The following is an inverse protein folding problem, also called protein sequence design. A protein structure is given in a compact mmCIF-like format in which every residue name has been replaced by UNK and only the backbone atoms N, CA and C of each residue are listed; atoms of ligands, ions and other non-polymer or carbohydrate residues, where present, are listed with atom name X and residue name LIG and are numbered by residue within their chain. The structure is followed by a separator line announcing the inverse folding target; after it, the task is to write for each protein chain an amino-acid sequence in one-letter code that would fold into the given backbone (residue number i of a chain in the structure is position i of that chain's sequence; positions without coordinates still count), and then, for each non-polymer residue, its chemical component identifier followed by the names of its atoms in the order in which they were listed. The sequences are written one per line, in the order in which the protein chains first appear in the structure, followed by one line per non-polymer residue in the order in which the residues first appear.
data_IF_144273902819
#
_entry.id   IF_144273902819
#
_cell.length_a   1.000
_cell.length_b   1.000
_cell.length_c   1.000
_cell.angle_alpha   90.00
_cell.angle_beta   90.00
_cell.angle_gamma   90.00
#
_symmetry.space_group_name_H-M   'P 1'
#
loop_
_entity.id
_entity.type
_entity.pdbx_description
1 polymer ?
#
# COMPACT_ATOMS: atom_id res chain seq x y z
N UNK A 1 -40.83 -24.64 -2.96
CA UNK A 1 -39.89 -23.75 -2.49
C UNK A 1 -39.55 -22.50 -3.62
N UNK A 2 -40.00 -21.82 -3.58
CA UNK A 2 -39.60 -20.68 -4.31
C UNK A 2 -38.63 -19.47 -4.03
N UNK A 3 -37.18 -19.72 -4.13
CA UNK A 3 -36.86 -18.71 -4.08
C UNK A 3 -36.29 -17.41 -3.88
N UNK A 4 -36.85 -16.58 -3.36
CA UNK A 4 -37.27 -14.98 -3.65
C UNK A 4 -35.47 -14.81 -4.21
N UNK A 5 -34.91 -14.39 -5.27
CA UNK A 5 -33.75 -13.88 -6.08
C UNK A 5 -33.84 -12.37 -5.98
N UNK A 6 -34.36 -11.78 -4.57
CA UNK A 6 -34.11 -10.00 -4.96
C UNK A 6 -32.52 -9.60 -4.94
N UNK A 7 -32.25 -9.42 -6.25
CA UNK A 7 -30.71 -8.91 -5.63
C UNK A 7 -30.83 -7.91 -4.44
N UNK A 8 -29.46 -7.92 -3.69
CA UNK A 8 -30.00 -6.82 -3.03
C UNK A 8 -29.62 -5.43 -3.94
N UNK A 9 -30.15 -4.48 -3.44
CA UNK A 9 -30.47 -2.98 -4.09
C UNK A 9 -29.33 -2.57 -3.36
N UNK A 10 -28.11 -1.73 -4.26
CA UNK A 10 -27.21 -1.34 -4.21
C UNK A 10 -27.74 0.09 -3.62
N UNK A 11 -27.40 0.56 -2.64
CA UNK A 11 -27.64 2.07 -1.97
C UNK A 11 -26.69 2.85 -2.36
N UNK A 12 -26.97 4.01 -2.62
CA UNK A 12 -26.24 5.11 -3.46
C UNK A 12 -24.71 5.74 -2.49
N UNK A 13 -25.42 5.41 -1.36
CA UNK A 13 -23.51 5.07 -0.81
C UNK A 13 -22.78 4.50 -0.97
N UNK A 14 -23.37 2.88 -1.05
CA UNK A 14 -22.32 2.35 -1.38
C UNK A 14 -21.24 2.86 -3.12
N UNK A 15 -22.52 2.89 -3.75
CA UNK A 15 -21.94 3.60 -5.68
C UNK A 15 -21.11 5.12 -4.84
N UNK A 16 -21.52 5.69 -3.93
CA UNK A 16 -20.09 7.14 -3.96
C UNK A 16 -19.10 6.42 -3.51
N UNK A 17 -18.99 5.35 -2.27
CA UNK A 17 -18.19 5.00 -1.46
C UNK A 17 -17.10 4.06 -2.81
N UNK A 18 -17.73 3.35 -3.50
CA UNK A 18 -17.03 2.54 -4.86
C UNK A 18 -16.06 3.57 -5.79
N UNK A 19 -17.00 4.78 -5.87
CA UNK A 19 -16.44 5.79 -6.92
C UNK A 19 -15.67 6.64 -6.36
N UNK A 20 -15.08 6.71 -4.62
CA UNK A 20 -14.15 7.33 -4.54
C UNK A 20 -12.96 6.01 -4.18
N UNK A 21 -13.12 5.09 -3.94
CA UNK A 21 -12.18 3.91 -4.18
C UNK A 21 -11.78 3.81 -5.23
N UNK A 22 -12.28 3.88 -6.70
CA UNK A 22 -11.94 3.74 -8.08
C UNK A 22 -11.29 5.24 -8.28
N UNK A 23 -11.65 6.33 -8.18
CA UNK A 23 -10.65 7.36 -7.75
C UNK A 23 -9.37 7.46 -7.03
N UNK A 24 -9.12 6.22 -5.85
CA UNK A 24 -8.24 6.62 -4.99
C UNK A 24 -6.85 5.83 -5.70
N UNK A 25 -7.87 4.57 -6.41
CA UNK A 25 -6.86 3.55 -6.76
C UNK A 25 -6.38 4.01 -8.14
N UNK A 26 -7.09 4.80 -9.74
CA UNK A 26 -6.53 5.60 -10.28
C UNK A 26 -5.72 6.77 -10.23
N UNK A 27 -5.77 7.69 -9.31
CA UNK A 27 -4.72 8.82 -8.57
C UNK A 27 -3.39 7.93 -8.19
N UNK A 28 -3.59 6.79 -7.48
CA UNK A 28 -2.55 6.65 -6.65
C UNK A 28 -1.40 5.57 -7.76
N UNK A 29 -2.34 4.74 -8.54
CA UNK A 29 -1.35 3.98 -9.48
C UNK A 29 -1.34 4.76 -11.10
N UNK A 30 -1.75 5.81 -11.55
CA UNK A 30 -1.99 5.73 -12.88
C UNK A 30 -1.06 6.81 -13.04
N UNK A 31 0.00 7.01 -12.48
CA UNK A 31 1.58 7.82 -12.51
C UNK A 31 2.17 6.71 -12.72
N UNK A 32 2.30 5.45 -11.97
CA UNK A 32 3.11 4.21 -12.00
C UNK A 32 2.99 3.65 -13.26
N UNK A 33 1.86 3.23 -13.98
CA UNK A 33 1.42 2.99 -15.47
C UNK A 33 2.17 3.80 -16.26
N UNK A 34 1.59 5.25 -15.99
CA UNK A 34 1.99 6.22 -17.14
C UNK A 34 3.85 6.37 -16.83
N UNK A 35 4.59 5.99 -15.85
CA UNK A 35 6.04 6.06 -16.02
C UNK A 35 6.60 4.87 -16.63
N UNK A 36 5.75 3.63 -16.38
CA UNK A 36 6.22 1.97 -17.18
C UNK A 36 5.50 2.48 -18.59
N UNK A 37 4.49 3.02 -18.88
CA UNK A 37 4.33 3.08 -20.42
C UNK A 37 5.58 4.01 -20.98
N UNK A 38 6.16 5.08 -20.35
CA UNK A 38 7.06 6.19 -20.72
C UNK A 38 8.95 5.46 -20.48
N UNK A 39 9.04 4.39 -19.96
CA UNK A 39 10.38 3.91 -19.41
C UNK A 39 11.38 3.85 -20.61
N UNK A 40 12.60 4.57 -21.11
CA UNK A 40 13.03 3.68 -21.99
C UNK A 40 13.43 2.63 -21.90
N UNK A 41 13.57 2.07 -23.47
CA UNK A 41 13.35 0.48 -23.65
C UNK A 41 14.61 -0.54 -23.42
N UNK A 42 15.97 0.62 -22.86
CA UNK A 42 17.11 -0.41 -21.87
C UNK A 42 17.13 0.15 -20.39
N UNK A 43 15.74 0.00 -19.72
CA UNK A 43 15.56 0.10 -18.50
C UNK A 43 14.22 -0.79 -17.88
N UNK A 44 14.62 -1.48 -16.64
CA UNK A 44 13.01 -1.84 -15.78
C UNK A 44 13.29 -0.70 -15.04
N UNK A 45 11.51 -0.91 -14.95
CA UNK A 45 10.96 -0.23 -14.02
C UNK A 45 10.66 -1.13 -12.80
N UNK A 46 11.49 -0.63 -11.34
CA UNK A 46 11.63 -1.15 -10.49
C UNK A 46 10.00 -1.30 -9.19
N UNK A 47 9.25 -0.16 -9.45
CA UNK A 47 8.22 -0.24 -8.94
C UNK A 47 8.78 -0.16 -7.12
N UNK A 48 10.13 0.77 -6.84
CA UNK A 48 10.68 1.50 -5.89
C UNK A 48 9.60 2.02 -5.20
N UNK A 49 9.48 2.16 -3.94
CA UNK A 49 8.71 3.03 -2.60
C UNK A 49 9.60 3.59 -1.59
N UNK A 50 9.64 5.01 -1.01
CA UNK A 50 9.91 5.21 -0.05
C UNK A 50 11.53 5.16 0.62
N UNK A 51 11.68 4.86 1.22
CA UNK A 51 13.04 4.57 1.40
C UNK A 51 13.94 3.75 0.73
N UNK A 52 14.64 3.86 -0.15
CA UNK A 52 15.04 3.07 -1.06
C UNK A 52 15.73 1.70 -0.51
N UNK A 53 16.46 1.57 0.97
CA UNK A 53 16.91 0.77 1.28
C UNK A 53 15.42 -0.22 1.73
N UNK A 54 14.67 0.49 2.26
CA UNK A 54 13.43 -0.34 3.16
C UNK A 54 12.71 -1.34 1.60
N UNK A 55 12.83 -0.57 0.34
CA UNK A 55 12.40 -1.34 -0.44
C UNK A 55 12.77 -2.25 -1.05
N UNK A 56 14.20 -2.31 -1.38
CA UNK A 56 15.16 -3.11 -1.62
C UNK A 56 15.50 -4.67 -0.45
N UNK A 57 15.35 -4.11 0.50
CA UNK A 57 15.36 -5.27 2.01
C UNK A 57 13.48 -6.26 1.67
N UNK A 58 12.83 -5.97 1.15
CA UNK A 58 11.23 -5.96 1.04
C UNK A 58 11.45 -6.95 -0.49
N UNK A 59 11.99 -6.84 -1.00
CA UNK A 59 12.22 -7.35 -2.05
C UNK A 59 13.36 -8.11 -2.18
N UNK A 60 14.28 -8.46 -1.35
CA UNK A 60 15.31 -9.57 -1.33
C UNK A 60 14.34 -10.64 -0.07
N UNK A 61 13.22 -10.21 0.36
CA UNK A 61 13.00 -11.34 1.79
C UNK A 61 11.58 -11.72 0.55
N UNK A 62 10.97 -11.05 -0.39
CA UNK A 62 10.35 -11.56 -1.52
C UNK A 62 10.89 -12.61 -1.76
N UNK A 63 12.33 -12.70 -2.40
CA UNK A 63 13.35 -13.81 -3.25
C UNK A 63 13.68 -14.48 -2.63
N UNK A 64 13.19 -14.56 -1.18
CA UNK A 64 13.50 -15.69 -0.49
C UNK A 64 12.96 -16.46 -0.38
N UNK A 65 11.58 -16.27 -0.11
CA UNK A 65 10.24 -16.84 -0.20
C UNK A 65 10.36 -17.26 -1.38
N UNK A 66 10.43 -17.17 -2.56
CA UNK A 66 10.34 -17.65 -3.74
C UNK A 66 11.15 -18.83 -3.89
N UNK A 67 12.39 -18.86 -3.20
CA UNK A 67 13.27 -19.66 -2.77
C UNK A 67 13.17 -20.98 -2.14
N UNK A 68 11.98 -20.70 -1.51
CA UNK A 68 11.60 -21.81 -0.37
C UNK A 68 12.14 -21.44 1.15
N UNK A 69 12.18 -20.14 1.30
CA UNK A 69 13.14 -19.59 2.61
C UNK A 69 12.37 -18.92 3.40
N UNK A 70 12.11 -19.04 4.59
CA UNK A 70 11.41 -18.47 5.65
C UNK A 70 12.07 -17.28 6.87
N UNK A 71 13.32 -18.58 6.74
CA UNK A 71 14.46 -17.46 7.65
C UNK A 71 15.90 -17.25 6.65
N UNK A 72 15.82 -16.02 6.61
CA UNK A 72 17.15 -15.71 5.67
C UNK A 72 18.64 -15.26 6.97
N UNK A 73 19.12 -15.40 6.37
CA UNK A 73 21.08 -15.41 7.23
C UNK A 73 21.46 -13.91 6.79
N UNK A 74 20.68 -13.87 5.71
CA UNK A 74 21.60 -12.15 4.43
C UNK A 74 21.05 -11.29 5.45
N UNK A 75 20.69 -10.44 6.50
CA UNK A 75 20.31 -9.45 6.92
C UNK A 75 22.11 -8.01 6.65
N UNK A 76 22.78 -9.02 6.99
CA UNK A 76 24.25 -8.16 7.29
C UNK A 76 25.45 -8.74 6.35
N UNK A 77 26.38 -8.13 6.20
CA UNK A 77 27.50 -8.95 5.55
C UNK A 77 28.12 -9.76 6.37
N UNK A 78 28.12 -9.53 7.72
CA UNK A 78 28.74 -10.48 8.59
C UNK A 78 27.66 -11.79 8.93
N UNK A 79 28.28 -13.29 9.10
CA UNK A 79 27.86 -14.26 9.80
C UNK A 79 26.72 -13.73 10.79
N UNK A 80 25.29 -13.81 10.74
CA UNK A 80 24.46 -13.91 11.62
C UNK A 80 23.51 -15.04 11.80
N UNK A 81 23.01 -15.25 12.93
CA UNK A 81 22.26 -16.82 13.10
C UNK A 81 20.68 -16.24 11.85
N UNK A 82 20.82 -17.20 11.33
CA UNK A 82 19.30 -16.62 10.67
C UNK A 82 17.68 -16.45 11.79
N UNK A 83 17.35 -15.47 10.96
CA UNK A 83 16.30 -15.17 11.63
C UNK A 83 14.63 -15.04 11.25
N UNK A 84 13.53 -15.61 11.50
CA UNK A 84 12.50 -15.58 11.06
C UNK A 84 11.79 -13.95 10.88
N UNK A 85 12.22 -13.32 9.99
CA UNK A 85 11.88 -11.90 10.30
C UNK A 85 10.89 -11.58 8.48
N UNK A 86 9.91 -10.89 9.05
CA UNK A 86 9.24 -10.68 8.43
C UNK A 86 8.67 -11.38 7.55
N UNK A 87 7.88 -12.56 8.15
CA UNK A 87 6.99 -13.49 6.94
C UNK A 87 5.57 -13.27 6.50
N UNK A 88 5.61 -11.92 6.50
CA UNK A 88 4.37 -11.27 5.34
C UNK A 88 5.41 -11.48 4.12
N UNK A 89 6.80 -10.77 3.75
CA UNK A 89 7.09 -10.91 2.47
C UNK A 89 7.45 -11.59 2.10
N UNK A 90 8.02 -12.71 2.91
CA UNK A 90 8.64 -14.25 2.27
C UNK A 90 7.23 -15.17 1.71
N UNK A 91 6.12 -15.18 2.64
CA UNK A 91 4.92 -15.37 2.01
C UNK A 91 4.16 -14.77 1.04
N UNK A 92 4.67 -13.97 0.51
CA UNK A 92 4.42 -13.34 -0.77
C UNK A 92 5.20 -13.28 -2.07
N UNK A 93 6.21 -13.92 -1.38
CA UNK A 93 7.59 -14.60 -2.49
C UNK A 93 6.77 -16.28 -2.80
N UNK A 94 6.27 -16.90 -1.94
CA UNK A 94 5.59 -18.46 -1.99
C UNK A 94 4.93 -17.77 -2.92
N UNK A 95 3.46 -17.29 -2.88
CA UNK A 95 2.94 -17.35 -3.25
C UNK A 95 3.29 -16.90 -5.03
N UNK A 96 4.07 -15.65 -5.11
CA UNK A 96 4.71 -15.27 -6.42
C UNK A 96 5.82 -16.70 -7.57
N UNK A 97 5.85 -17.63 -6.70
CA UNK A 97 6.58 -18.84 -6.88
C UNK A 97 5.87 -19.58 -7.49
N UNK A 98 4.99 -19.48 -6.96
CA UNK A 98 3.23 -20.47 -7.75
C UNK A 98 2.53 -19.53 -8.94
N UNK A 99 2.36 -18.14 -9.37
CA UNK A 99 2.06 -17.74 -10.05
C UNK A 99 3.32 -17.68 -11.12
N UNK A 100 4.74 -17.54 -11.26
CA UNK A 100 5.63 -17.65 -11.68
C UNK A 100 6.09 -16.33 -12.40
N UNK A 101 6.13 -15.30 -11.44
CA UNK A 101 6.09 -13.65 -11.35
C UNK A 101 7.32 -12.97 -10.78
N UNK A 102 8.34 -11.80 -11.30
CA UNK A 102 9.21 -11.81 -10.70
C UNK A 102 8.93 -11.20 -9.18
N UNK A 103 9.91 -10.57 -8.29
CA UNK A 103 9.42 -10.14 -6.75
C UNK A 103 8.77 -8.74 -6.97
N UNK A 104 9.44 -7.81 -8.02
CA UNK A 104 9.17 -6.16 -8.08
C UNK A 104 6.94 -6.26 -8.28
N UNK A 105 7.02 -7.20 -9.31
CA UNK A 105 5.85 -7.38 -9.50
C UNK A 105 4.37 -7.63 -8.47
N UNK A 106 5.21 -8.48 -7.50
CA UNK A 106 4.84 -9.54 -6.66
C UNK A 106 4.82 -8.12 -5.36
N UNK A 107 5.47 -7.51 -5.25
CA UNK A 107 5.41 -6.29 -4.39
C UNK A 107 4.49 -5.17 -4.72
N UNK A 108 4.44 -4.92 -5.98
CA UNK A 108 3.27 -4.15 -6.22
C UNK A 108 2.42 -4.32 -6.51
N UNK A 109 1.67 -5.46 -6.77
CA UNK A 109 0.56 -6.40 -6.22
C UNK A 109 -0.18 -6.27 -5.05
N UNK A 110 1.09 -6.93 -4.10
CA UNK A 110 0.73 -6.73 -2.39
C UNK A 110 0.65 -5.19 -2.24
N UNK A 111 0.77 -4.40 -2.40
CA UNK A 111 0.23 -2.99 -2.19
C UNK A 111 -1.06 -2.56 -2.95
N UNK A 112 -1.76 -2.80 -4.06
CA UNK A 112 -2.74 -3.45 -5.15
C UNK A 112 -3.70 -3.61 -3.84
N UNK A 113 -3.47 -4.95 -3.44
CA UNK A 113 -4.31 -5.61 -2.50
C UNK A 113 -4.46 -4.65 -0.92
N UNK A 114 -2.97 -4.48 -0.75
CA UNK A 114 -3.20 -4.15 0.80
C UNK A 114 -4.08 -2.21 0.46
N UNK A 115 -4.04 -1.69 -0.27
CA UNK A 115 -5.18 -0.39 -0.56
C UNK A 115 -6.13 -0.99 -0.77
N UNK A 116 -6.47 -2.29 -1.05
CA UNK A 116 -8.06 -2.77 -1.40
C UNK A 116 -8.65 -2.81 -0.01
N UNK A 117 -7.89 -3.77 0.79
CA UNK A 117 -8.34 -3.98 1.95
C UNK A 117 -8.21 -3.10 2.62
N UNK A 118 -7.42 -2.06 2.96
CA UNK A 118 -7.29 -0.73 4.02
C UNK A 118 -8.36 0.15 4.19
N UNK A 119 -9.14 0.59 2.58
CA UNK A 119 -9.71 1.40 2.21
C UNK A 119 -11.43 0.48 2.64
N UNK A 120 -11.43 -0.74 2.16
CA UNK A 120 -12.72 -1.48 2.52
C UNK A 120 -12.82 -1.51 4.08
N UNK A 121 -11.64 -1.70 4.66
CA UNK A 121 -11.61 -1.65 6.40
C UNK A 121 -11.77 -0.17 6.99
N UNK A 122 -11.29 0.88 5.94
CA UNK A 122 -12.23 1.98 6.83
C UNK A 122 -13.55 2.27 6.36
N UNK A 123 -13.71 1.93 5.17
CA UNK A 123 -15.56 1.83 4.84
C UNK A 123 -16.09 1.47 5.83
N UNK A 124 -15.87 0.18 6.33
CA UNK A 124 -17.00 -0.74 7.55
C UNK A 124 -16.61 -0.11 8.95
N UNK A 125 -15.59 0.85 9.04
CA UNK A 125 -15.32 1.31 10.45
C UNK A 125 -16.34 2.55 10.44
N UNK A 126 -16.49 3.34 9.17
CA UNK A 126 -17.20 4.19 8.81
C UNK A 126 -18.68 3.82 9.30
N UNK A 127 -19.10 2.65 8.15
CA UNK A 127 -20.27 2.18 8.56
C UNK A 127 -20.78 2.01 10.03
N UNK A 128 -20.08 1.60 10.91
CA UNK A 128 -20.41 1.05 13.03
C UNK A 128 -20.61 2.50 13.30
N UNK A 129 -20.25 3.38 12.63
CA UNK A 129 -20.51 5.06 13.59
C UNK A 129 -22.00 4.96 12.91
N UNK A 130 -23.18 5.16 13.69
CA UNK A 130 -24.24 5.27 13.91
C UNK A 130 -24.55 6.63 12.58
N UNK A 131 -24.17 6.98 12.05
CA UNK A 131 -24.30 8.38 11.52
C UNK A 131 -25.13 8.26 10.36
N UNK A 132 -25.96 9.40 9.96
CA UNK A 132 -26.68 8.87 8.58
C UNK A 132 -25.39 9.12 7.31
N UNK A 133 -26.02 8.43 5.74
CA UNK A 133 -25.23 7.90 4.88
C UNK A 133 -24.82 9.03 4.56
N UNK A 134 -24.88 10.37 4.82
CA UNK A 134 -23.74 11.90 4.15
C UNK A 134 -22.74 11.84 4.81
N UNK A 135 -22.69 11.65 6.33
CA UNK A 135 -21.73 12.10 6.98
C UNK A 135 -20.89 11.01 6.91
N UNK A 136 -21.29 9.98 6.64
CA UNK A 136 -20.24 8.68 6.24
C UNK A 136 -19.85 8.88 5.32
N UNK A 137 -20.24 8.90 4.25
CA UNK A 137 -19.06 9.28 2.86
C UNK A 137 -17.94 10.69 3.17
N UNK A 138 -18.68 11.92 3.65
CA UNK A 138 -17.69 12.73 4.29
C UNK A 138 -16.75 12.34 5.21
N UNK A 139 -17.09 11.81 6.43
CA UNK A 139 -15.95 11.00 7.14
C UNK A 139 -14.62 9.90 6.50
N UNK A 140 -15.45 9.18 5.28
CA UNK A 140 -14.47 8.20 4.57
C UNK A 140 -14.00 9.04 3.97
N UNK A 141 -14.27 9.99 3.02
CA UNK A 141 -13.49 11.10 2.39
C UNK A 141 -12.41 12.17 3.04
N UNK A 142 -12.90 12.18 4.40
CA UNK A 142 -11.72 12.43 5.13
C UNK A 142 -11.00 11.68 5.84
N UNK A 143 -11.38 10.39 5.67
CA UNK A 143 -10.03 9.48 6.10
C UNK A 143 -8.83 9.38 4.84
N UNK A 144 -10.06 8.83 3.64
CA UNK A 144 -8.86 9.15 2.57
C UNK A 144 -8.03 10.04 2.46
N UNK A 145 -8.09 11.53 2.27
CA UNK A 145 -7.02 12.79 2.22
C UNK A 145 -6.63 13.17 3.14
N UNK A 146 -7.13 12.29 4.30
CA UNK A 146 -6.51 13.77 6.09
C UNK A 146 -5.03 13.29 6.06
N UNK A 147 -4.36 14.45 5.84
CA UNK A 147 -2.89 14.46 5.79
C UNK A 147 -2.47 14.25 7.85
N UNK A 148 -2.06 13.45 8.20
CA UNK A 148 -1.82 13.06 9.46
C UNK A 148 -2.18 14.56 10.16
N UNK A 149 -2.28 14.51 11.75
CA UNK A 149 -2.77 15.44 12.39
C UNK A 149 -1.36 16.09 13.16
N UNK A 150 -0.79 17.35 12.91
CA UNK A 150 0.36 18.02 13.41
C UNK A 150 0.42 18.18 14.96
N UNK A 151 1.28 17.86 15.94
CA UNK A 151 1.30 18.24 16.68
C UNK A 151 2.36 19.32 17.36
N UNK A 152 1.43 20.15 18.14
CA UNK A 152 2.24 21.27 18.26
C UNK A 152 3.37 20.93 19.95
N UNK A 153 4.40 21.06 19.35
CA UNK A 153 5.70 20.42 20.77
C UNK A 153 6.05 21.89 21.08
N UNK A 154 5.99 22.16 22.60
CA UNK A 154 6.81 23.01 23.19
C UNK A 154 8.51 23.25 23.06
N UNK A 155 8.90 23.94 22.50
CA UNK A 155 10.39 24.42 21.89
C UNK A 155 10.54 25.82 22.72
N UNK A 156 11.61 25.64 23.72
CA UNK A 156 12.50 26.77 24.60
C UNK A 156 11.55 28.27 24.43
N UNK A 157 10.29 27.93 24.63
CA UNK A 157 9.53 29.63 24.97
C UNK A 157 8.74 29.42 23.90
N UNK A 158 9.04 29.00 22.55
CA UNK A 158 8.04 28.85 21.43
C UNK A 158 7.14 27.45 21.81
N UNK A 159 6.34 27.45 20.42
CA UNK A 159 5.48 26.19 20.39
C UNK A 159 6.05 26.09 18.67
N UNK A 160 6.64 24.68 18.39
CA UNK A 160 6.92 24.20 17.07
C UNK A 160 5.43 22.97 16.72
N UNK A 161 5.39 23.59 15.17
CA UNK A 161 4.69 22.47 15.17
C UNK A 161 5.46 21.23 14.07
N UNK A 162 5.58 19.88 14.70
CA UNK A 162 6.12 18.72 14.43
C UNK A 162 5.04 17.93 13.14
N UNK A 163 5.52 17.94 12.25
CA UNK A 163 4.83 17.22 10.76
C UNK A 163 4.25 16.10 11.66
N UNK A 164 3.32 15.65 10.99
CA UNK A 164 2.99 14.23 11.53
C UNK A 164 3.93 13.01 10.94
N UNK A 165 4.44 11.86 11.47
CA UNK A 165 5.60 11.10 11.61
C UNK A 165 4.98 10.16 9.81
N UNK A 166 5.59 10.72 9.01
CA UNK A 166 6.10 10.62 7.69
C UNK A 166 5.59 8.39 7.49
N UNK A 167 4.43 8.21 7.48
CA UNK A 167 4.57 6.74 7.53
C UNK A 167 3.59 6.48 8.28
N UNK A 168 3.27 5.64 9.94
CA UNK A 168 2.71 5.40 10.57
C UNK A 168 1.43 5.71 11.22
N UNK A 169 1.42 6.98 11.08
CA UNK A 169 0.71 7.83 11.52
C UNK A 169 -0.37 9.00 10.69
N UNK A 170 -0.08 8.51 9.73
CA UNK A 170 -0.57 9.35 8.49
C UNK A 170 -1.48 8.33 7.67
N UNK A 171 -2.98 8.64 7.72
CA UNK A 171 -4.15 8.30 7.12
C UNK A 171 -4.64 8.44 5.89
N UNK A 172 -3.35 9.38 5.30
CA UNK A 172 -3.05 9.85 3.95
C UNK A 172 -2.91 9.12 3.06
N UNK A 173 -4.23 8.26 2.11
CA UNK A 173 -4.00 7.31 1.72
C UNK A 173 -2.98 7.07 -0.20
N UNK A 174 -3.37 8.94 -0.24
CA UNK A 174 -2.79 9.41 -1.89
C UNK A 174 -1.18 9.16 -1.46
N UNK A 175 -0.78 9.53 0.09
CA UNK A 175 0.88 10.46 0.53
C UNK A 175 1.14 8.41 0.51
N UNK A 176 0.69 7.96 1.10
CA UNK A 176 1.17 6.20 1.74
C UNK A 176 1.49 5.35 0.51
N UNK A 177 0.17 5.47 -0.40
CA UNK A 177 -0.02 4.79 -1.66
C UNK A 177 0.97 5.00 -3.30
N UNK A 178 0.89 6.38 -2.91
CA UNK A 178 1.22 6.82 -4.63
C UNK A 178 3.05 6.98 -4.56
N UNK A 179 3.45 7.27 -5.73
CA UNK A 179 5.28 6.93 -5.38
C UNK A 179 5.40 7.58 -6.75
N UNK A 180 6.84 7.92 -6.28
CA UNK A 180 7.81 8.67 -7.48
C UNK A 180 8.61 7.83 -8.37
N UNK A 181 8.37 7.44 -9.16
CA UNK A 181 8.50 6.01 -9.81
C UNK A 181 10.16 6.51 -10.31
N UNK A 182 10.79 4.76 -10.45
CA UNK A 182 12.00 4.48 -10.20
C UNK A 182 12.75 3.74 -11.10
N UNK A 183 13.61 3.66 -11.80
CA UNK A 183 13.97 2.24 -12.91
C UNK A 183 15.48 2.29 -12.46
N UNK A 184 15.95 0.94 -12.78
CA UNK A 184 16.97 0.77 -12.65
C UNK A 184 17.45 0.52 -14.85
N UNK A 185 18.67 0.74 -14.49
CA UNK A 185 19.51 0.21 -15.25
C UNK A 185 19.22 -1.20 -15.96
N UNK A 186 18.62 -2.01 -17.30
CA UNK A 186 18.78 -2.95 -17.20
C UNK A 186 19.81 -3.87 -17.50
N UNK A 187 20.28 -4.63 -16.42
CA UNK A 187 21.73 -5.37 -16.95
C UNK A 187 21.56 -6.02 -18.42
N UNK A 188 21.72 -5.80 -19.46
CA UNK A 188 21.71 -6.93 -20.56
C UNK A 188 22.45 -8.46 -20.10
#
# INVERSE_FOLDING_TARGET
MKYNTRFPKISPETLTVFGVVIFVFFVTFFPIFSAIWRAPADTTYVYAYGFTPDYYQFISWIRDGMNGTLISPRYIPTPYPSVFIHPFFTMLGFAGKLIHTNPFLIYLMSRFFALAIFLYTFFLLVKTCRFPPFYRIIAFLFLVTATGFFRLIPDGGSYRLLDPLLGFTNTNVLGKFTEPPHHILALS
#
